data_IF_006096475433
#
_entry.id   IF_006096475433
#
_cell.length_a   1.000
_cell.length_b   1.000
_cell.length_c   1.000
_cell.angle_alpha   90.00
_cell.angle_beta   90.00
_cell.angle_gamma   90.00
#
_symmetry.space_group_name_H-M   'P 1'
#
loop_
_entity.id
_entity.type
_entity.pdbx_description
1 polymer ?
#
# COMPACT_ATOMS: atom_id res chain seq x y z
N UNK A 1 13.70 22.56 -2.82
CA UNK A 1 12.21 22.83 -3.42
C UNK A 1 11.13 23.13 -2.36
N UNK A 2 10.51 23.55 -1.56
CA UNK A 2 9.12 23.27 -1.43
C UNK A 2 7.71 22.35 -1.62
N UNK A 3 7.81 21.49 -1.22
CA UNK A 3 6.71 20.33 -1.31
C UNK A 3 5.83 20.48 -0.08
N UNK A 4 4.32 20.36 -0.64
CA UNK A 4 3.29 20.61 0.04
C UNK A 4 2.31 18.79 -0.52
N UNK A 5 1.95 18.09 0.76
CA UNK A 5 1.91 16.75 0.15
C UNK A 5 0.08 17.13 1.01
N UNK A 6 -0.74 17.30 0.22
CA UNK A 6 -1.98 18.22 0.75
C UNK A 6 -2.86 17.01 1.04
N UNK A 7 -2.67 15.97 0.76
CA UNK A 7 -3.77 14.86 0.95
C UNK A 7 -3.54 14.42 2.41
N UNK A 8 -2.36 14.07 2.75
CA UNK A 8 -1.28 13.88 3.93
C UNK A 8 -1.33 14.87 4.79
N UNK A 9 -1.42 16.33 4.37
CA UNK A 9 -1.73 17.62 5.48
C UNK A 9 0.02 17.53 6.10
N UNK A 10 0.93 17.16 5.18
CA UNK A 10 2.33 17.41 5.20
C UNK A 10 2.98 18.37 4.65
N UNK A 11 4.20 18.87 5.31
CA UNK A 11 4.31 20.45 4.23
C UNK A 11 6.17 20.28 5.22
N UNK A 12 7.01 20.18 3.88
CA UNK A 12 8.72 20.16 3.71
C UNK A 12 8.97 21.84 5.08
N UNK A 13 8.00 22.83 4.75
CA UNK A 13 8.57 23.61 5.52
C UNK A 13 7.70 23.44 7.13
N UNK A 14 7.07 22.32 7.46
CA UNK A 14 6.55 22.25 8.93
C UNK A 14 7.12 20.67 9.64
N UNK A 15 7.81 19.83 8.47
CA UNK A 15 8.10 19.01 9.03
C UNK A 15 9.66 18.15 8.45
N UNK A 16 10.57 17.95 9.23
CA UNK A 16 11.72 17.30 8.65
C UNK A 16 11.50 15.76 7.67
N UNK A 17 11.15 15.68 6.90
CA UNK A 17 11.16 14.49 6.18
C UNK A 17 12.34 13.53 6.63
N UNK A 18 13.73 13.65 6.44
CA UNK A 18 14.53 12.91 6.45
C UNK A 18 14.63 12.15 7.59
N UNK A 19 14.57 13.23 8.65
CA UNK A 19 14.42 12.45 10.28
C UNK A 19 13.10 11.89 10.75
N UNK A 20 12.31 12.53 9.93
CA UNK A 20 10.73 11.36 10.65
C UNK A 20 10.44 10.26 9.90
N UNK A 21 10.67 10.08 8.49
CA UNK A 21 11.32 9.21 7.48
C UNK A 21 12.02 7.98 7.44
N UNK A 22 13.43 8.70 7.32
CA UNK A 22 14.57 8.33 6.65
C UNK A 22 14.68 6.85 6.74
N UNK A 23 14.38 6.36 7.69
CA UNK A 23 14.04 5.03 8.19
C UNK A 23 13.62 3.93 7.69
N UNK A 24 12.44 4.24 7.38
CA UNK A 24 11.27 3.54 6.25
C UNK A 24 12.00 2.68 5.11
N UNK A 25 11.55 1.93 5.42
CA UNK A 25 11.46 0.38 4.49
C UNK A 25 10.43 -0.24 3.86
N UNK A 26 9.39 -0.38 4.08
CA UNK A 26 8.07 -1.22 4.36
C UNK A 26 7.02 -0.22 4.55
N UNK A 27 6.51 0.05 3.10
CA UNK A 27 4.78 0.62 3.33
C UNK A 27 3.94 -0.59 3.14
N UNK A 28 2.96 -0.18 3.79
CA UNK A 28 2.19 -1.38 4.14
C UNK A 28 0.43 -0.26 3.88
N UNK A 29 0.32 -0.53 2.66
CA UNK A 29 -1.30 -0.09 2.79
C UNK A 29 -2.88 -0.74 1.99
N UNK A 30 -3.56 -0.12 2.61
CA UNK A 30 -5.11 -0.74 2.14
C UNK A 30 -6.29 0.21 2.15
N UNK A 31 -7.27 -0.32 1.91
CA UNK A 31 -8.74 0.60 2.24
C UNK A 31 -9.57 1.44 2.85
N UNK A 32 -9.23 0.82 4.19
CA UNK A 32 -9.94 1.14 5.46
C UNK A 32 -8.99 1.59 6.46
N UNK A 33 -9.01 2.48 6.53
CA UNK A 33 -8.70 3.42 7.97
C UNK A 33 -8.68 2.83 9.10
N UNK A 34 -9.24 2.12 9.40
CA UNK A 34 -9.48 1.38 10.79
C UNK A 34 -8.26 -0.09 10.77
N UNK A 35 -8.51 -0.61 9.21
CA UNK A 35 -7.80 -1.82 9.25
C UNK A 35 -6.17 -1.36 9.41
N UNK A 36 -5.75 -0.36 8.41
CA UNK A 36 -4.48 0.23 8.81
C UNK A 36 -3.84 0.87 10.11
N UNK A 37 -4.94 1.30 11.02
CA UNK A 37 -4.49 1.71 12.72
C UNK A 37 -3.86 0.02 13.42
N UNK A 38 -5.29 -0.87 13.06
CA UNK A 38 -5.31 -2.10 13.83
C UNK A 38 -3.61 -2.60 13.37
N UNK A 39 -3.32 -2.34 11.93
CA UNK A 39 -1.82 -3.41 11.45
C UNK A 39 -1.25 -2.20 11.89
N UNK A 40 -1.09 -1.52 12.36
CA UNK A 40 -0.20 -0.57 13.05
C UNK A 40 0.05 -0.65 14.23
N UNK A 41 -0.87 -0.67 15.48
CA UNK A 41 -0.76 -1.81 16.29
C UNK A 41 -0.68 -2.85 16.80
N UNK A 42 -0.74 -4.00 15.65
CA UNK A 42 -0.32 -5.46 15.83
C UNK A 42 1.30 -5.03 15.37
N UNK A 43 1.78 -4.57 14.77
CA UNK A 43 2.68 -4.25 14.28
C UNK A 43 3.91 -3.29 15.74
N UNK A 44 3.22 -2.91 16.25
CA UNK A 44 3.99 -2.03 17.81
C UNK A 44 4.09 -3.18 18.47
N UNK A 45 2.79 -4.14 18.87
CA UNK A 45 3.20 -5.31 19.51
C UNK A 45 4.12 -6.72 19.14
N UNK A 46 4.24 -6.82 17.60
CA UNK A 46 4.98 -7.71 16.83
C UNK A 46 6.29 -7.81 16.04
N UNK A 47 7.07 -6.46 16.12
CA UNK A 47 8.16 -5.67 15.67
C UNK A 47 9.10 -5.79 16.65
N UNK A 48 10.34 -6.36 16.57
CA UNK A 48 11.18 -6.61 17.18
C UNK A 48 12.27 -5.18 17.68
N UNK A 49 11.39 -3.78 17.36
CA UNK A 49 11.88 -2.54 17.96
C UNK A 49 11.33 -2.29 19.11
N UNK A 50 12.76 -1.29 19.69
CA UNK A 50 12.54 -0.56 21.14
C UNK A 50 11.28 0.61 21.26
N UNK A 51 10.30 0.41 21.63
CA UNK A 51 9.31 1.82 21.95
C UNK A 51 9.48 2.14 23.35
N UNK A 52 9.09 3.53 23.65
CA UNK A 52 9.00 3.90 24.89
C UNK A 52 8.09 3.31 25.44
N UNK A 53 8.14 2.87 26.59
CA UNK A 53 6.66 2.59 27.50
C UNK A 53 5.13 3.46 27.18
N UNK A 54 4.31 2.44 26.82
CA UNK A 54 2.94 3.32 26.43
C UNK A 54 3.12 3.65 25.17
N UNK A 55 3.78 3.25 24.06
CA UNK A 55 3.77 3.86 22.85
C UNK A 55 2.84 3.31 22.46
N UNK A 56 1.73 4.18 21.65
CA UNK A 56 1.23 4.23 21.00
C UNK A 56 1.17 4.74 19.35
N UNK A 57 1.26 4.31 17.73
CA UNK A 57 1.04 4.86 16.70
C UNK A 57 -0.04 5.68 16.79
N UNK A 58 0.09 7.22 16.15
CA UNK A 58 -0.96 8.06 16.26
C UNK A 58 -0.71 7.83 14.61
N UNK A 59 -2.06 9.11 14.19
CA UNK A 59 -2.24 9.46 12.70
C UNK A 59 -1.80 10.46 12.54
N UNK A 60 -0.45 10.47 11.89
CA UNK A 60 0.55 11.44 11.04
C UNK A 60 -0.26 12.46 9.79
N UNK A 61 -1.89 11.87 9.28
CA UNK A 61 -1.86 12.61 8.85
C UNK A 61 -2.89 13.68 9.29
N UNK A 62 -2.91 15.43 8.65
CA UNK A 62 -3.56 16.38 9.15
C UNK A 62 -4.59 16.39 8.01
N UNK A 63 -5.50 15.36 8.05
CA UNK A 63 -6.33 15.78 6.46
C UNK A 63 -7.60 14.25 7.20
N UNK A 64 -9.05 14.89 6.46
CA UNK A 64 -10.03 13.61 6.33
C UNK A 64 -9.67 12.49 5.61
N UNK A 65 -8.72 12.57 4.48
CA UNK A 65 -8.89 11.88 3.34
C UNK A 65 -7.97 10.45 3.69
N UNK A 66 -7.01 10.66 4.25
CA UNK A 66 -6.32 9.30 4.46
C UNK A 66 -5.52 9.67 6.23
N UNK A 67 -5.51 8.71 6.96
CA UNK A 67 -4.71 8.23 8.22
C UNK A 67 -3.30 7.31 7.58
N UNK A 68 -2.39 7.66 8.36
CA UNK A 68 -0.76 7.27 8.62
C UNK A 68 -0.83 7.40 9.28
N UNK A 69 0.09 5.76 9.71
CA UNK A 69 1.34 5.20 10.81
C UNK A 69 2.38 4.98 10.52
N UNK A 70 3.02 5.50 11.76
CA UNK A 70 4.78 5.12 11.37
C UNK A 70 4.82 3.63 12.94
N UNK A 71 5.31 2.97 12.59
CA UNK A 71 5.71 1.97 13.48
C UNK A 71 7.42 1.33 13.20
N UNK A 72 8.21 2.27 13.80
CA UNK A 72 9.83 1.33 12.62
C UNK A 72 10.03 1.75 11.94
N UNK A 73 10.42 1.19 11.23
CA UNK A 73 10.83 1.01 9.79
C UNK A 73 9.21 0.66 8.81
N UNK A 74 8.49 0.60 9.41
CA UNK A 74 7.12 0.24 8.65
C UNK A 74 6.22 1.72 8.43
N UNK A 75 5.45 2.39 7.19
CA UNK A 75 4.74 2.79 7.04
C UNK A 75 3.53 2.45 7.08
N UNK A 76 2.13 2.26 7.91
CA UNK A 76 0.59 1.88 7.61
C UNK A 76 -0.09 3.26 6.83
N UNK A 77 -0.68 2.70 5.57
CA UNK A 77 -1.44 4.10 5.24
C UNK A 77 -2.56 3.60 4.53
N UNK A 78 -3.72 4.40 4.66
CA UNK A 78 -4.89 3.95 3.93
C UNK A 78 -5.04 4.44 2.37
N UNK A 79 -5.68 3.33 1.55
CA UNK A 79 -6.02 4.92 0.20
C UNK A 79 -7.11 4.37 -0.21
N UNK A 80 -8.19 4.16 0.77
CA UNK A 80 -10.02 4.56 0.49
C UNK A 80 -10.38 3.31 -0.96
N UNK A 81 -10.80 3.81 -1.60
CA UNK A 81 -11.51 2.90 -2.65
C UNK A 81 -11.41 3.29 -3.88
N UNK A 82 -10.94 2.31 -5.00
CA UNK A 82 -10.97 2.76 -6.60
C UNK A 82 -9.22 3.33 -6.43
N UNK A 83 -9.27 3.04 -8.21
CA UNK A 83 -7.71 4.14 -8.75
C UNK A 83 -7.30 5.51 -8.20
N UNK A 84 -8.40 6.05 -8.37
CA UNK A 84 -8.17 7.86 -8.36
C UNK A 84 -7.78 7.85 -7.11
N UNK A 85 -8.53 7.19 -5.77
CA UNK A 85 -7.96 7.64 -4.65
C UNK A 85 -6.77 7.23 -3.95
N UNK A 86 -6.29 5.43 -4.58
CA UNK A 86 -5.19 5.02 -4.24
C UNK A 86 -3.66 5.57 -4.79
N UNK A 87 -3.94 6.29 -6.49
CA UNK A 87 -3.17 7.16 -7.24
C UNK A 87 -2.83 8.37 -6.31
N UNK A 88 -3.68 8.83 -5.91
CA UNK A 88 -3.35 10.14 -5.22
C UNK A 88 -2.47 9.68 -3.87
N UNK A 89 -2.90 8.79 -2.97
CA UNK A 89 -2.07 8.53 -2.10
C UNK A 89 -0.43 7.99 -2.34
N UNK A 90 -0.30 7.37 -3.80
CA UNK A 90 0.96 6.77 -3.95
C UNK A 90 1.52 8.20 -4.13
N UNK A 91 1.02 8.98 -5.12
CA UNK A 91 1.90 9.85 -5.36
C UNK A 91 2.76 10.95 -4.42
N UNK A 92 1.72 11.22 -3.10
CA UNK A 92 2.04 12.52 -2.03
C UNK A 92 2.85 11.07 -1.25
N UNK A 93 3.12 9.79 -1.35
CA UNK A 93 3.84 9.07 -0.09
C UNK A 93 5.13 8.65 -0.85
N UNK A 94 4.96 8.51 -2.12
CA UNK A 94 6.34 8.19 -3.25
C UNK A 94 7.18 9.91 -3.17
N UNK A 95 6.37 11.00 -3.21
CA UNK A 95 7.45 12.27 -2.88
C UNK A 95 7.76 12.47 -1.18
N UNK A 96 6.96 11.91 -0.28
CA UNK A 96 7.66 11.86 1.11
C UNK A 96 8.83 10.96 0.97
N UNK A 97 8.95 9.55 0.90
CA UNK A 97 9.89 8.80 0.93
C UNK A 97 11.10 9.57 -0.30
N UNK A 98 10.78 10.21 -1.30
CA UNK A 98 12.25 10.90 -1.71
C UNK A 98 12.64 12.20 -1.15
N UNK A 99 11.53 12.80 -0.31
CA UNK A 99 12.08 13.81 0.70
C UNK A 99 12.77 13.58 1.63
N UNK A 100 12.67 11.88 2.36
CA UNK A 100 13.21 11.53 3.62
C UNK A 100 14.82 10.67 3.09
N UNK A 101 14.97 10.74 1.85
CA UNK A 101 15.77 10.47 1.09
C UNK A 101 15.91 8.94 1.16
N UNK A 102 14.70 8.25 1.64
CA UNK A 102 14.46 6.80 1.69
C UNK A 102 15.07 5.54 0.05
N UNK A 103 15.65 4.86 0.83
CA UNK A 103 16.19 4.47 -0.51
C UNK A 103 15.63 2.33 -0.54
N UNK A 104 15.25 1.81 -1.87
CA UNK A 104 14.96 0.52 -1.49
C UNK A 104 13.54 0.22 -0.60
N UNK A 105 12.41 0.76 -1.11
CA UNK A 105 11.43 0.81 -0.01
C UNK A 105 10.71 0.04 -0.64
N UNK A 106 10.24 -1.42 -0.19
CA UNK A 106 9.31 -2.09 -0.38
C UNK A 106 7.69 -1.89 -0.26
N UNK A 107 6.53 -2.00 -1.27
CA UNK A 107 5.29 -1.60 -1.14
C UNK A 107 4.29 -3.13 -0.94
N UNK A 108 3.83 -3.02 -0.33
CA UNK A 108 2.58 -4.20 0.12
C UNK A 108 0.92 -3.70 0.12
N UNK A 109 0.05 -4.06 -1.13
CA UNK A 109 -1.05 -3.33 -0.76
C UNK A 109 -1.74 -4.98 -0.12
N UNK A 110 -2.49 -4.13 1.04
CA UNK A 110 -3.03 -5.46 1.93
C UNK A 110 -4.86 -5.22 2.00
N UNK A 111 -5.35 -5.99 1.00
CA UNK A 111 -6.55 -6.02 0.77
C UNK A 111 -7.76 -7.13 0.83
N UNK A 112 -8.67 -6.88 0.25
CA UNK A 112 -9.94 -7.69 -0.05
C UNK A 112 -9.86 -8.13 -1.22
N UNK A 113 -10.39 -8.75 -1.78
CA UNK A 113 -10.97 -9.40 -3.15
C UNK A 113 -12.17 -10.82 -3.28
N UNK A 114 -12.56 -10.50 -4.39
CA UNK A 114 -13.54 -11.18 -4.88
C UNK A 114 -12.90 -13.22 -5.48
N UNK A 115 -12.71 -14.23 -4.86
CA UNK A 115 -12.17 -14.88 -5.19
C UNK A 115 -12.56 -16.28 -6.53
N UNK A 116 -12.11 -16.55 -7.58
CA UNK A 116 -12.64 -17.00 -8.41
C UNK A 116 -11.97 -18.39 -8.40
N UNK A 117 -12.72 -19.30 -8.21
CA UNK A 117 -12.60 -21.09 -8.17
C UNK A 117 -11.72 -21.29 -6.82
N UNK A 118 -12.03 -20.32 -5.86
CA UNK A 118 -10.59 -20.20 -4.34
C UNK A 118 -11.78 -20.36 -3.44
N UNK A 119 -11.62 -21.36 -2.44
CA UNK A 119 -12.26 -21.23 -0.88
C UNK A 119 -12.59 -19.94 -0.21
N UNK A 120 -13.51 -19.14 0.19
CA UNK A 120 -13.51 -18.45 1.51
C UNK A 120 -12.38 -18.13 2.13
N UNK A 121 -11.55 -17.08 2.19
CA UNK A 121 -10.37 -16.66 3.37
C UNK A 121 -9.06 -17.09 2.35
N UNK A 122 -8.50 -17.81 1.39
CA UNK A 122 -7.91 -17.94 0.68
C UNK A 122 -6.89 -16.77 -0.06
N UNK A 123 -5.73 -16.17 0.60
CA UNK A 123 -4.99 -15.07 0.06
C UNK A 123 -4.40 -15.32 -1.30
N UNK A 124 -4.70 -14.44 -2.00
CA UNK A 124 -4.25 -14.39 -3.44
C UNK A 124 -2.88 -13.35 -3.42
N UNK A 125 -1.82 -14.01 -3.51
CA UNK A 125 -0.64 -12.93 -3.97
C UNK A 125 0.07 -13.21 -5.14
N UNK A 126 -0.28 -11.74 -5.74
CA UNK A 126 -0.71 -11.35 -6.99
C UNK A 126 0.50 -11.29 -7.42
N UNK A 127 0.51 -12.10 -8.85
CA UNK A 127 1.74 -12.06 -9.50
C UNK A 127 1.94 -11.03 -11.11
N UNK A 128 0.61 -10.58 -11.43
CA UNK A 128 0.50 -9.13 -11.93
C UNK A 128 -0.91 -8.42 -11.76
N UNK A 129 -0.87 -7.65 -12.02
CA UNK A 129 -2.97 -7.01 -12.17
C UNK A 129 -3.05 -7.18 -13.94
N UNK A 130 -4.40 -7.32 -14.22
CA UNK A 130 -4.98 -7.66 -15.41
C UNK A 130 -5.80 -6.28 -15.10
N UNK A 131 -6.12 -5.64 -16.29
CA UNK A 131 -7.37 -4.87 -16.58
C UNK A 131 -8.89 -5.60 -17.14
N UNK A 132 -9.77 -5.03 -17.40
CA UNK A 132 -11.24 -5.36 -17.50
C UNK A 132 -11.05 -6.28 -19.29
N UNK A 133 -10.10 -6.26 -19.62
CA UNK A 133 -10.00 -7.41 -21.05
C UNK A 133 -8.59 -8.33 -20.64
N UNK A 134 -8.92 -8.48 -19.70
CA UNK A 134 -7.63 -9.14 -19.14
C UNK A 134 -5.72 -8.82 -19.67
N UNK A 135 -6.03 -7.94 -20.19
CA UNK A 135 -4.54 -7.66 -20.21
C UNK A 135 -3.58 -6.84 -19.11
N UNK A 136 -2.55 -7.50 -19.10
CA UNK A 136 -1.49 -6.70 -18.32
C UNK A 136 -0.93 -5.57 -18.50
N UNK A 137 -2.03 -4.66 -18.39
CA UNK A 137 -1.59 -2.97 -18.65
C UNK A 137 -2.26 -2.08 -17.38
N UNK A 138 -2.03 -1.18 -17.19
CA UNK A 138 -3.01 -0.05 -16.42
C UNK A 138 -2.71 1.40 -17.62
N UNK A 139 -3.99 1.17 -18.22
CA UNK A 139 -4.29 2.19 -18.94
C UNK A 139 -4.90 3.53 -18.33
N UNK A 140 -3.75 4.67 -18.66
CA UNK A 140 -4.48 6.06 -18.21
C UNK A 140 -4.59 7.09 -19.46
N UNK A 141 -5.41 8.56 -18.83
CA UNK A 141 -5.91 9.48 -19.84
C UNK A 141 -4.64 10.56 -19.45
N UNK A 142 -4.09 11.15 -20.19
CA UNK A 142 -2.70 12.27 -19.37
C UNK A 142 -2.72 13.17 -20.98
N UNK A 143 -3.60 13.94 -20.08
CA UNK A 143 -3.42 15.36 -21.19
C UNK A 143 -4.67 14.92 -22.00
N UNK A 144 -5.24 14.27 -22.37
CA UNK A 144 -6.53 13.55 -23.53
C UNK A 144 -5.59 12.47 -24.49
N UNK A 145 -4.29 11.99 -24.07
CA UNK A 145 -3.61 10.64 -24.79
C UNK A 145 -3.96 9.81 -24.19
N UNK A 146 -3.96 8.59 -24.52
CA UNK A 146 -3.90 7.25 -23.98
C UNK A 146 -2.95 6.77 -23.12
N UNK A 147 -2.29 5.99 -22.56
CA UNK A 147 -0.72 5.47 -21.64
C UNK A 147 -1.24 4.38 -20.70
N UNK A 148 -0.16 3.49 -21.59
CA UNK A 148 -0.36 2.07 -20.86
C UNK A 148 0.65 2.22 -20.09
N UNK A 149 0.89 1.45 -18.84
CA UNK A 149 2.06 1.03 -18.18
C UNK A 149 1.93 -0.45 -17.92
N UNK A 150 2.93 -1.19 -17.78
CA UNK A 150 2.45 -3.03 -17.76
C UNK A 150 2.38 -2.72 -16.10
N UNK A 151 2.21 -4.01 -15.67
CA UNK A 151 1.45 -4.13 -14.06
C UNK A 151 1.94 -5.42 -13.27
N UNK A 152 3.27 -5.41 -13.84
CA UNK A 152 4.05 -6.76 -13.32
C UNK A 152 4.64 -6.56 -11.75
N UNK A 153 4.37 -7.70 -10.91
CA UNK A 153 4.94 -7.74 -9.59
C UNK A 153 6.12 -8.23 -9.66
N UNK A 154 6.62 -7.91 -8.29
CA UNK A 154 8.16 -8.69 -7.72
C UNK A 154 7.83 -9.93 -8.00
N UNK A 155 8.53 -11.03 -8.81
CA UNK A 155 7.94 -12.56 -8.84
C UNK A 155 8.94 -12.97 -7.63
N UNK A 156 10.37 -12.32 -7.27
CA UNK A 156 10.80 -13.02 -5.94
C UNK A 156 10.09 -12.62 -4.76
N UNK A 157 9.64 -11.15 -4.46
CA UNK A 157 8.87 -11.11 -3.40
C UNK A 157 7.82 -12.13 -3.07
N UNK A 158 7.00 -12.37 -4.54
CA UNK A 158 6.01 -13.21 -4.53
C UNK A 158 6.23 -14.04 -4.03
N UNK A 159 7.19 -15.04 -4.18
CA UNK A 159 7.81 -16.60 -4.15
C UNK A 159 8.58 -16.59 -2.37
N UNK A 160 8.86 -15.21 -1.97
CA UNK A 160 9.14 -15.45 -0.53
C UNK A 160 7.69 -15.00 0.18
N UNK A 161 7.33 -14.75 -0.11
CA UNK A 161 5.72 -14.72 0.66
C UNK A 161 4.99 -15.80 0.54
N UNK A 162 4.66 -16.97 -0.84
CA UNK A 162 4.10 -17.85 -0.69
C UNK A 162 5.24 -19.12 0.22
N UNK A 163 6.54 -18.58 0.34
CA UNK A 163 6.89 -19.91 1.04
C UNK A 163 6.76 -19.75 2.42
N UNK A 164 6.74 -17.93 3.19
CA UNK A 164 6.46 -17.55 4.47
C UNK A 164 4.98 -18.05 4.68
N UNK A 165 4.24 -18.21 3.68
CA UNK A 165 2.78 -18.95 4.20
C UNK A 165 2.82 -19.93 4.29
N UNK A 166 3.33 -21.01 3.64
CA UNK A 166 3.61 -22.21 3.65
C UNK A 166 4.03 -22.35 5.26
N UNK A 167 5.19 -21.85 5.14
CA UNK A 167 6.01 -22.35 6.79
C UNK A 167 5.07 -21.90 7.53
N UNK A 168 3.84 -21.14 7.50
CA UNK A 168 3.13 -20.62 8.45
C UNK A 168 1.60 -21.07 8.33
N UNK A 169 1.93 -22.38 7.82
CA UNK A 169 0.49 -23.02 7.33
C UNK A 169 -0.96 -21.95 6.73
N UNK A 170 -0.44 -21.25 6.05
CA UNK A 170 -1.79 -20.15 5.95
C UNK A 170 -1.81 -20.85 4.00
N UNK A 171 -3.25 -21.01 4.23
CA UNK A 171 -4.24 -21.15 2.54
C UNK A 171 -3.84 -19.57 1.87
N UNK A 172 -2.76 -19.94 1.01
CA UNK A 172 -2.34 -18.93 -0.16
C UNK A 172 -1.59 -19.37 -1.30
N UNK A 173 -2.26 -18.91 -2.57
CA UNK A 173 -1.47 -18.52 -3.83
C UNK A 173 -0.82 -18.21 -4.72
N UNK A 174 -0.13 -18.17 -5.44
CA UNK A 174 0.40 -16.86 -6.42
C UNK A 174 -0.83 -17.22 -7.42
N UNK A 175 -1.08 -15.57 -7.73
CA UNK A 175 -2.38 -15.94 -9.47
C UNK A 175 -2.12 -14.54 -10.08
N UNK A 176 -2.85 -13.90 -10.96
CA UNK A 176 -3.31 -12.81 -11.76
C UNK A 176 -4.72 -12.13 -10.70
N UNK A 177 -4.46 -11.14 -10.50
CA UNK A 177 -5.89 -10.30 -10.10
C UNK A 177 -6.57 -9.34 -11.27
N UNK A 178 -7.50 -9.57 -11.26
CA UNK A 178 -8.41 -8.43 -12.09
C UNK A 178 -8.82 -7.47 -11.10
N UNK A 179 -7.96 -5.80 -11.37
CA UNK A 179 -8.84 -4.77 -10.80
C UNK A 179 -9.76 -3.54 -12.01
N UNK A 180 -10.96 -4.06 -11.61
CA UNK A 180 -12.12 -3.19 -12.16
C UNK A 180 -12.35 -2.18 -11.64
N UNK A 181 -12.85 -1.05 -12.29
CA UNK A 181 -13.10 0.40 -11.91
C UNK A 181 -14.30 0.23 -10.87
N UNK A 182 -15.18 -0.14 -11.20
CA UNK A 182 -16.83 -0.60 -10.77
C UNK A 182 -16.67 -2.21 -9.96
N UNK A 183 -17.91 -2.36 -9.15
CA UNK A 183 -17.61 -3.27 -7.99
C UNK A 183 -19.04 -4.10 -8.14
N UNK A 184 -19.67 -3.52 -9.01
CA UNK A 184 -20.92 -4.08 -9.57
C UNK A 184 -21.24 -4.49 -10.98
N UNK A 185 -20.91 -4.12 -11.79
CA UNK A 185 -21.23 -3.93 -13.00
C UNK A 185 -19.63 -4.87 -13.99
N UNK A 186 -18.22 -3.84 -12.89
CA UNK A 186 -17.34 -4.05 -13.38
C UNK A 186 -16.44 -5.50 -13.38
N UNK A 187 -17.43 -6.41 -12.04
CA UNK A 187 -16.62 -7.69 -11.41
C UNK A 187 -17.94 -8.85 -11.67
N UNK A 188 -18.17 -8.47 -12.67
CA UNK A 188 -19.05 -9.88 -13.58
C UNK A 188 -18.64 -10.50 -14.96
#
# INVERSE_FOLDING_TARGET
MKVNLYHLGMSSDTHDFPKLFGDVKFVCCGGSSKRMEKLANYFTENLPVNYPYGFKPENLCHSDRYVMYKVGPVLCVNHGMGHGSISTMLHEVLKLLRMANCKDTTFFRIGTSGGLGLPGGTVVISESVVDDLLEESFEMHILGKRVRKPTHLDSSLNKELLKIATELNYNAVIGKTLCSNDFYEGEQ
#
